data_IF_648322617054
#
_entry.id   IF_648322617054
#
_cell.length_a   1.000
_cell.length_b   1.000
_cell.length_c   1.000
_cell.angle_alpha   90.00
_cell.angle_beta   90.00
_cell.angle_gamma   90.00
#
_symmetry.space_group_name_H-M   'P 1'
#
loop_
_entity.id
_entity.type
_entity.pdbx_description
1 polymer ?
#
# COMPACT_ATOMS: atom_id res chain seq x y z
N UNK A 1 17.46 -11.16 24.63
CA UNK A 1 19.04 -11.18 24.82
C UNK A 1 19.24 -9.73 23.60
N UNK A 2 19.34 -8.43 24.08
CA UNK A 2 19.45 -7.41 23.15
C UNK A 2 21.04 -7.40 22.45
N UNK A 3 20.90 -7.96 21.41
CA UNK A 3 22.24 -7.87 20.85
C UNK A 3 22.62 -6.14 20.89
N UNK A 4 24.24 -5.76 20.74
CA UNK A 4 24.36 -4.55 20.97
C UNK A 4 24.52 -4.29 19.82
N UNK A 5 24.34 -2.59 19.28
CA UNK A 5 24.82 -2.03 17.61
C UNK A 5 25.92 -2.19 16.90
N UNK A 6 26.74 -2.44 17.82
CA UNK A 6 28.55 -2.84 17.60
C UNK A 6 28.54 -4.12 17.07
N UNK A 7 27.32 -5.11 17.68
CA UNK A 7 27.50 -6.85 16.40
C UNK A 7 26.70 -6.58 15.70
N UNK A 8 25.99 -5.55 14.88
CA UNK A 8 25.58 -5.36 13.33
C UNK A 8 25.93 -5.01 12.72
N UNK A 9 27.42 -4.09 13.03
CA UNK A 9 28.03 -3.73 12.05
C UNK A 9 28.83 -4.06 10.85
N UNK A 10 29.58 -5.58 11.42
CA UNK A 10 30.07 -5.69 10.13
C UNK A 10 28.93 -6.64 8.73
N UNK A 11 27.61 -7.09 9.81
CA UNK A 11 26.63 -7.43 8.61
C UNK A 11 26.22 -6.29 7.69
N UNK A 12 26.45 -5.03 8.32
CA UNK A 12 26.00 -4.07 7.36
C UNK A 12 27.00 -4.22 6.67
N UNK A 13 27.95 -3.65 6.74
CA UNK A 13 29.41 -3.85 5.67
C UNK A 13 29.19 -5.07 4.39
N UNK A 14 29.03 -6.38 4.70
CA UNK A 14 28.71 -6.95 3.96
C UNK A 14 27.37 -6.97 2.84
N UNK A 15 26.28 -6.22 3.43
CA UNK A 15 25.40 -6.44 2.50
C UNK A 15 25.20 -5.25 1.92
N UNK A 16 26.12 -4.60 2.06
CA UNK A 16 26.03 -3.20 1.48
C UNK A 16 27.08 -2.84 0.38
N UNK A 17 28.49 -4.20 1.08
CA UNK A 17 28.95 -4.53 -0.47
C UNK A 17 28.64 -5.53 -1.25
N UNK A 18 27.66 -6.37 -0.84
CA UNK A 18 27.25 -6.91 -2.17
C UNK A 18 26.34 -5.95 -2.59
N UNK A 19 25.16 -5.34 -2.07
CA UNK A 19 24.77 -4.42 -3.08
C UNK A 19 25.04 -3.66 -4.18
N UNK A 20 26.30 -2.79 -3.74
CA UNK A 20 27.55 -2.57 -4.74
C UNK A 20 27.73 -3.45 -5.96
N UNK A 21 28.07 -4.96 -5.54
CA UNK A 21 28.10 -5.98 -6.28
C UNK A 21 26.96 -6.51 -7.42
N UNK A 22 25.76 -6.08 -6.56
CA UNK A 22 24.62 -6.52 -7.60
C UNK A 22 24.31 -5.65 -8.71
N UNK A 23 24.40 -4.47 -8.22
CA UNK A 23 23.87 -3.19 -9.38
C UNK A 23 24.96 -2.78 -10.18
N UNK A 24 26.20 -2.88 -9.90
CA UNK A 24 27.29 -3.09 -10.65
C UNK A 24 26.87 -3.35 -12.27
N UNK A 25 27.20 -2.98 -13.51
CA UNK A 25 27.35 -3.01 -14.43
C UNK A 25 28.81 -3.78 -15.09
N UNK A 26 30.00 -4.01 -13.99
CA UNK A 26 31.06 -4.47 -14.75
C UNK A 26 31.67 -5.54 -13.60
N UNK A 27 30.54 -6.21 -12.90
CA UNK A 27 30.87 -7.18 -12.30
C UNK A 27 30.71 -8.52 -13.53
N UNK A 28 31.70 -9.72 -13.09
CA UNK A 28 31.23 -11.19 -13.88
C UNK A 28 29.84 -11.39 -12.89
N UNK A 29 29.16 -12.98 -14.12
CA UNK A 29 28.11 -13.29 -13.35
C UNK A 29 28.41 -14.28 -12.48
N UNK A 30 29.15 -14.77 -12.31
CA UNK A 30 29.54 -15.52 -10.56
C UNK A 30 29.73 -14.75 -9.75
N UNK A 31 30.44 -13.30 -9.61
CA UNK A 31 30.71 -12.55 -8.63
C UNK A 31 29.01 -11.87 -8.03
N UNK A 32 28.38 -11.87 -9.04
CA UNK A 32 26.73 -10.94 -8.91
C UNK A 32 26.12 -12.28 -8.56
N UNK A 33 26.23 -13.51 -9.04
CA UNK A 33 25.41 -14.79 -8.28
C UNK A 33 25.91 -15.06 -6.90
N UNK A 34 27.07 -15.03 -6.39
CA UNK A 34 27.88 -14.78 -4.71
C UNK A 34 26.82 -13.86 -4.18
N UNK A 35 27.02 -12.73 -4.62
CA UNK A 35 26.73 -11.23 -3.88
C UNK A 35 24.56 -11.59 -3.85
N UNK A 36 24.18 -12.10 -4.97
CA UNK A 36 22.69 -12.92 -4.78
C UNK A 36 22.62 -13.63 -3.65
N UNK A 37 23.34 -14.67 -3.35
CA UNK A 37 22.92 -15.56 -2.47
C UNK A 37 22.98 -15.17 -0.56
N UNK A 38 24.03 -13.62 -1.08
CA UNK A 38 24.06 -13.37 0.42
C UNK A 38 22.58 -12.53 0.68
N UNK A 39 21.49 -12.02 -0.09
CA UNK A 39 20.55 -11.54 -0.12
C UNK A 39 19.37 -12.20 0.25
N UNK A 40 19.29 -13.89 -0.61
CA UNK A 40 18.16 -14.92 -0.89
C UNK A 40 18.78 -15.35 1.21
N UNK A 41 20.18 -15.45 1.44
CA UNK A 41 19.96 -15.66 2.85
C UNK A 41 19.37 -14.98 3.80
N UNK A 42 19.80 -13.56 3.81
CA UNK A 42 19.74 -12.43 4.66
C UNK A 42 17.74 -12.82 4.52
N UNK A 43 16.98 -12.80 3.59
CA UNK A 43 16.11 -12.90 3.43
C UNK A 43 15.07 -14.00 4.07
N UNK A 44 16.14 -15.09 4.00
CA UNK A 44 15.37 -16.43 4.61
C UNK A 44 15.67 -16.31 6.15
N UNK A 45 16.58 -15.79 6.53
CA UNK A 45 16.85 -15.30 7.97
C UNK A 45 15.64 -15.43 9.33
N UNK A 46 15.69 -15.82 10.30
CA UNK A 46 15.08 -16.48 11.47
C UNK A 46 14.81 -14.88 12.09
N UNK A 47 13.35 -13.94 12.13
CA UNK A 47 13.26 -13.07 13.11
C UNK A 47 14.35 -11.91 12.24
N UNK A 48 15.13 -11.07 11.85
CA UNK A 48 15.88 -10.65 11.23
C UNK A 48 15.33 -8.82 11.68
N UNK A 49 14.19 -8.99 12.52
CA UNK A 49 13.57 -7.85 12.25
C UNK A 49 14.47 -6.69 12.95
N UNK A 50 15.46 -7.03 14.03
CA UNK A 50 16.22 -5.93 15.08
C UNK A 50 17.57 -5.57 13.90
N UNK A 51 17.70 -6.21 13.04
CA UNK A 51 19.21 -5.81 12.36
C UNK A 51 18.52 -4.93 10.43
N UNK A 52 16.89 -5.41 10.26
CA UNK A 52 16.49 -4.95 9.49
C UNK A 52 16.41 -3.05 9.94
N UNK A 53 15.69 -3.11 11.30
CA UNK A 53 15.39 -1.20 11.55
C UNK A 53 17.12 -1.29 11.71
N UNK A 54 18.01 -1.22 12.34
CA UNK A 54 19.24 -1.17 11.96
C UNK A 54 20.07 -0.80 10.54
N UNK A 55 19.35 -1.66 9.36
CA UNK A 55 19.98 -1.06 8.19
C UNK A 55 19.49 0.14 8.24
N UNK A 56 17.43 0.04 8.23
CA UNK A 56 16.81 1.37 7.61
C UNK A 56 17.62 2.37 8.71
N UNK A 57 18.07 2.16 9.57
CA UNK A 57 18.25 3.62 10.44
C UNK A 57 20.38 4.22 9.90
N UNK A 58 21.19 2.88 9.55
CA UNK A 58 22.11 3.23 9.26
C UNK A 58 22.81 3.17 7.85
N UNK A 59 21.65 2.62 7.36
CA UNK A 59 22.07 2.42 6.00
C UNK A 59 21.62 3.80 5.00
N UNK A 60 22.47 4.24 4.10
CA UNK A 60 22.22 4.96 2.89
C UNK A 60 21.84 4.35 1.68
N UNK A 61 21.95 3.30 1.47
CA UNK A 61 22.03 2.69 0.16
C UNK A 61 20.50 2.00 0.27
N UNK A 62 20.22 3.03 -1.01
CA UNK A 62 18.41 2.51 -1.00
C UNK A 62 18.24 0.94 -1.53
N UNK A 63 19.16 0.28 -2.34
CA UNK A 63 19.02 -0.95 -2.26
C UNK A 63 18.82 -2.03 -1.28
N UNK A 64 19.64 -1.56 -0.29
CA UNK A 64 19.99 -2.21 1.33
C UNK A 64 18.62 -1.98 1.75
N UNK A 65 18.12 -0.50 1.57
CA UNK A 65 16.62 -0.55 2.77
C UNK A 65 15.78 -0.82 1.48
N UNK A 66 15.77 -1.70 1.04
CA UNK A 66 14.53 -1.77 0.21
C UNK A 66 15.16 -3.16 0.24
N UNK A 67 15.76 -4.14 0.35
CA UNK A 67 16.48 -5.50 0.82
C UNK A 67 15.43 -5.63 2.27
N UNK A 68 15.71 -4.82 3.18
CA UNK A 68 15.36 -4.80 4.40
C UNK A 68 14.25 -4.59 4.80
N UNK A 69 13.22 -3.90 3.64
CA UNK A 69 12.23 -3.96 4.22
C UNK A 69 10.88 -5.12 3.62
N UNK A 70 11.84 -5.65 2.26
CA UNK A 70 11.55 -6.59 2.10
C UNK A 70 12.10 -8.27 2.30
N UNK A 71 12.78 -8.30 3.65
CA UNK A 71 12.82 -9.13 4.56
C UNK A 71 11.84 -9.25 5.87
N UNK A 72 12.04 -7.66 5.94
CA UNK A 72 10.88 -7.62 7.21
C UNK A 72 9.38 -8.40 6.76
N UNK A 73 8.72 -7.66 5.42
CA UNK A 73 7.72 -8.43 4.71
C UNK A 73 7.66 -10.00 4.62
N UNK A 74 9.06 -10.81 4.12
CA UNK A 74 8.96 -12.38 3.68
C UNK A 74 8.99 -12.92 5.56
N UNK A 75 9.48 -12.20 6.35
CA UNK A 75 9.60 -13.07 7.41
C UNK A 75 8.84 -12.43 8.57
N UNK A 76 8.11 -11.85 8.45
CA UNK A 76 6.64 -11.04 9.19
C UNK A 76 5.53 -12.03 8.90
N UNK A 77 5.13 -12.28 7.57
CA UNK A 77 4.21 -13.72 6.90
C UNK A 77 4.77 -14.45 7.08
N UNK A 78 6.06 -15.36 7.27
CA UNK A 78 6.20 -16.59 7.74
C UNK A 78 6.41 -16.90 8.87
N UNK A 79 6.59 -15.56 10.09
CA UNK A 79 6.38 -16.09 11.39
C UNK A 79 5.36 -15.41 11.96
N UNK A 80 4.26 -14.72 11.15
CA UNK A 80 3.01 -14.40 11.47
C UNK A 80 2.55 -15.10 12.54
N UNK A 81 2.23 -16.67 12.66
CA UNK A 81 1.56 -17.03 13.75
C UNK A 81 2.04 -16.82 15.27
N UNK A 82 3.00 -16.73 15.23
CA UNK A 82 4.53 -16.83 16.35
C UNK A 82 5.00 -15.34 17.13
N UNK A 83 4.10 -14.16 16.02
CA UNK A 83 4.15 -12.72 16.38
C UNK A 83 3.18 -12.48 17.49
N UNK A 84 3.88 -11.31 18.78
CA UNK A 84 2.73 -10.90 19.24
C UNK A 84 2.27 -10.04 18.54
N UNK A 85 0.60 -9.21 18.99
CA UNK A 85 -0.27 -8.35 18.76
C UNK A 85 0.84 -7.22 18.71
N UNK A 86 1.84 -7.26 20.05
CA UNK A 86 2.33 -5.81 19.98
C UNK A 86 3.29 -5.50 19.18
N UNK A 87 3.89 -6.52 18.36
CA UNK A 87 4.80 -7.00 17.62
C UNK A 87 4.51 -6.23 16.33
N UNK A 88 3.18 -6.59 15.58
CA UNK A 88 2.39 -6.67 14.17
C UNK A 88 2.06 -5.14 14.78
N UNK A 89 2.02 -4.81 15.04
CA UNK A 89 1.71 -3.27 15.44
C UNK A 89 2.48 -1.80 15.34
N UNK A 90 4.12 -2.25 16.00
CA UNK A 90 4.96 -2.02 16.06
C UNK A 90 5.87 -2.15 14.41
N UNK A 91 5.87 -3.23 13.82
CA UNK A 91 6.05 -3.51 12.52
C UNK A 91 5.47 -2.53 11.53
N UNK A 92 4.12 -2.28 12.05
CA UNK A 92 3.33 -1.33 10.55
C UNK A 92 3.69 0.12 10.91
N UNK A 93 3.58 0.98 12.54
CA UNK A 93 3.56 1.62 12.90
C UNK A 93 4.98 2.18 12.64
N UNK A 94 6.14 1.66 12.82
CA UNK A 94 7.38 1.88 12.30
C UNK A 94 8.11 2.23 11.39
N UNK A 95 7.37 1.26 10.68
CA UNK A 95 7.34 1.11 8.73
C UNK A 95 7.13 2.40 8.45
N UNK A 96 5.35 2.98 8.61
CA UNK A 96 5.08 4.11 8.21
C UNK A 96 5.31 5.29 8.99
N UNK A 97 5.67 5.48 10.12
CA UNK A 97 6.37 6.57 10.38
C UNK A 97 8.05 6.56 9.79
N UNK A 98 8.67 5.59 9.93
CA UNK A 98 10.06 5.67 9.11
C UNK A 98 10.07 6.52 7.89
N UNK A 99 9.05 6.13 6.68
CA UNK A 99 8.82 6.90 5.69
C UNK A 99 8.35 8.54 5.62
N UNK A 100 7.39 8.40 6.51
CA UNK A 100 6.41 9.70 6.98
C UNK A 100 7.81 11.00 7.33
N UNK A 101 8.30 10.39 8.45
CA UNK A 101 9.59 11.49 8.69
C UNK A 101 11.06 11.48 7.74
N UNK A 102 10.96 9.94 7.20
CA UNK A 102 12.39 10.28 6.56
C UNK A 102 13.09 11.46 5.12
N UNK A 103 13.23 12.02 5.40
CA UNK A 103 13.66 13.39 4.17
C UNK A 103 14.71 12.89 2.66
N UNK A 104 15.33 11.36 2.30
CA UNK A 104 15.99 11.49 1.82
C UNK A 104 15.71 9.60 1.51
N UNK A 105 14.53 9.09 1.40
CA UNK A 105 14.29 7.69 0.64
C UNK A 105 13.85 7.89 -0.56
N UNK A 106 14.05 6.89 -1.86
CA UNK A 106 13.87 6.81 -2.94
C UNK A 106 12.45 6.49 -3.42
N UNK A 107 11.63 6.28 -4.47
CA UNK A 107 10.82 6.55 -4.46
C UNK A 107 10.11 4.92 -4.54
N UNK A 108 10.59 4.03 -5.07
CA UNK A 108 11.06 2.62 -5.25
C UNK A 108 11.01 2.38 -3.66
N UNK A 109 12.13 2.75 -2.69
CA UNK A 109 12.08 2.29 -1.35
C UNK A 109 10.39 2.95 -0.65
N UNK A 110 9.80 3.80 -0.99
CA UNK A 110 8.96 4.35 -0.25
C UNK A 110 7.73 3.48 -0.43
N UNK A 111 7.27 2.69 -2.09
CA UNK A 111 6.56 2.54 -2.61
C UNK A 111 6.69 0.87 -1.84
N UNK A 112 7.95 0.52 -1.49
CA UNK A 112 8.22 -1.02 -1.07
C UNK A 112 7.46 -0.80 0.61
N UNK A 113 7.93 0.38 0.76
CA UNK A 113 7.37 0.20 2.67
C UNK A 113 5.88 0.12 2.61
N UNK A 114 4.88 1.12 1.59
CA UNK A 114 3.95 1.27 2.16
C UNK A 114 3.35 0.10 1.78
N UNK A 115 3.59 -0.48 0.25
CA UNK A 115 3.08 -1.71 0.10
C UNK A 115 3.35 -2.73 1.02
N UNK A 116 4.64 -3.00 2.10
CA UNK A 116 4.63 -3.65 2.63
C UNK A 116 3.46 -3.14 4.37
N UNK A 117 3.52 -2.24 4.56
CA UNK A 117 2.11 -1.51 5.41
C UNK A 117 1.28 -1.92 4.87
N UNK A 118 0.30 -2.00 4.12
CA UNK A 118 -0.46 -2.31 3.50
C UNK A 118 -0.99 -3.87 3.67
N UNK A 119 0.09 -4.44 2.91
CA UNK A 119 0.06 -6.05 3.04
C UNK A 119 0.06 -6.61 4.64
N UNK A 120 0.55 -5.91 5.91
CA UNK A 120 0.34 -6.15 7.15
C UNK A 120 -1.05 -5.62 7.81
N UNK A 121 -1.36 -4.61 7.15
CA UNK A 121 -2.72 -3.96 7.46
C UNK A 121 -4.14 -4.80 7.18
N UNK A 122 -4.14 -5.57 5.97
CA UNK A 122 -4.92 -6.68 5.04
C UNK A 122 -4.92 -7.49 6.27
N UNK A 123 -3.31 -8.17 6.42
CA UNK A 123 -3.28 -9.62 7.44
C UNK A 123 -3.83 -9.41 8.58
N UNK A 124 -3.57 -8.43 9.64
CA UNK A 124 -4.05 -7.96 10.88
C UNK A 124 -5.73 -8.19 10.81
N UNK A 125 -6.26 -7.60 9.97
CA UNK A 125 -8.15 -7.75 9.49
C UNK A 125 -8.32 -8.94 9.30
N UNK A 126 -7.69 -9.54 8.73
CA UNK A 126 -7.71 -11.38 8.66
C UNK A 126 -7.90 -11.46 10.00
N UNK A 127 -6.90 -11.51 10.86
CA UNK A 127 -6.91 -11.91 11.88
C UNK A 127 -8.06 -11.61 12.90
N UNK A 128 -8.23 -10.15 12.79
CA UNK A 128 -9.63 -10.14 13.92
C UNK A 128 -10.62 -10.47 13.86
N UNK A 129 -10.75 -10.65 12.27
CA UNK A 129 -12.03 -11.68 11.70
C UNK A 129 -12.47 -12.92 12.59
N UNK A 130 -11.07 -13.58 11.91
CA UNK A 130 -10.97 -14.94 12.35
C UNK A 130 -11.06 -15.33 13.88
N UNK A 131 -10.41 -14.16 14.76
CA UNK A 131 -10.38 -14.15 16.00
C UNK A 131 -12.23 -14.05 16.89
N UNK A 132 -12.34 -13.28 16.19
CA UNK A 132 -14.04 -13.01 16.43
C UNK A 132 -14.65 -14.11 16.06
N UNK A 133 -14.56 -14.74 15.21
CA UNK A 133 -15.69 -16.12 14.57
C UNK A 133 -15.38 -17.10 15.74
N UNK A 134 -14.13 -17.71 16.04
CA UNK A 134 -13.75 -18.25 16.55
C UNK A 134 -14.26 -18.02 18.29
N UNK A 135 -14.44 -17.55 19.19
CA UNK A 135 -14.86 -16.82 19.84
C UNK A 135 -13.40 -16.55 20.99
N UNK A 136 -11.98 -16.42 20.27
CA UNK A 136 -11.02 -16.12 20.98
C UNK A 136 -10.47 -14.94 20.66
N UNK A 137 -10.31 -14.56 22.47
CA UNK A 137 -9.77 -12.99 22.45
C UNK A 137 -8.78 -12.04 21.83
N UNK A 138 -7.69 -13.50 21.58
CA UNK A 138 -6.09 -13.32 21.59
C UNK A 138 -5.68 -12.02 20.69
N UNK A 139 -6.55 -11.61 19.74
CA UNK A 139 -6.30 -11.17 18.38
C UNK A 139 -7.60 -10.24 18.27
N UNK A 140 -8.43 -10.01 19.16
CA UNK A 140 -9.66 -9.38 19.19
C UNK A 140 -9.52 -7.72 19.83
N UNK A 141 -8.15 -6.92 19.87
CA UNK A 141 -8.21 -5.69 20.56
C UNK A 141 -6.92 -5.01 19.62
N UNK A 142 -6.63 -5.75 18.24
CA UNK A 142 -5.67 -5.18 17.64
C UNK A 142 -6.57 -3.96 16.67
N UNK A 143 -6.39 -3.18 17.65
CA UNK A 143 -7.11 -1.69 16.62
C UNK A 143 -6.00 -0.76 15.88
N UNK A 144 -6.21 -1.76 14.88
CA UNK A 144 -5.05 -1.00 13.57
C UNK A 144 -5.85 0.15 12.61
N UNK A 145 -6.97 0.37 13.21
CA UNK A 145 -8.25 0.91 12.54
C UNK A 145 -7.74 2.39 12.23
N UNK A 146 -6.91 3.13 13.07
CA UNK A 146 -5.95 4.13 12.86
C UNK A 146 -5.08 4.35 11.62
N UNK A 147 -4.61 3.59 10.75
CA UNK A 147 -3.58 3.70 10.08
C UNK A 147 -4.20 4.00 8.45
N UNK A 148 -5.69 4.17 8.47
CA UNK A 148 -5.90 4.83 7.13
C UNK A 148 -6.68 6.13 7.51
N UNK A 149 -6.94 6.14 8.56
CA UNK A 149 -7.37 7.49 9.42
C UNK A 149 -6.25 8.34 9.30
N UNK A 150 -5.57 7.80 10.30
CA UNK A 150 -3.75 8.56 10.18
C UNK A 150 -3.49 9.49 9.06
N UNK A 151 -3.58 8.64 7.97
CA UNK A 151 -3.49 8.84 6.32
C UNK A 151 -3.97 9.80 5.64
N UNK A 152 -5.25 9.95 6.36
CA UNK A 152 -6.35 11.09 5.83
C UNK A 152 -5.78 12.06 6.44
N UNK A 153 -5.72 12.29 7.32
CA UNK A 153 -5.08 13.04 8.26
C UNK A 153 -4.24 13.79 7.86
N UNK A 154 -2.96 12.69 8.01
CA UNK A 154 -1.41 13.09 7.14
C UNK A 154 -1.71 13.81 5.98
N UNK A 155 -2.71 13.70 5.08
CA UNK A 155 -2.45 14.03 3.89
C UNK A 155 -3.55 15.94 3.91
N UNK A 156 -4.00 15.69 4.81
CA UNK A 156 -4.65 17.32 5.24
C UNK A 156 -3.84 18.10 5.52
N UNK A 157 -2.38 18.00 5.75
CA UNK A 157 -1.44 18.88 6.11
C UNK A 157 -0.97 19.55 4.66
N UNK A 158 -0.27 20.83 4.74
CA UNK A 158 0.32 21.49 3.78
C UNK A 158 1.57 20.90 3.05
N UNK A 159 2.39 20.09 3.61
CA UNK A 159 3.09 18.92 2.80
C UNK A 159 2.84 18.37 1.87
N UNK A 160 3.51 19.06 0.53
CA UNK A 160 3.03 18.17 -0.84
C UNK A 160 3.72 16.47 -0.58
N UNK A 161 4.48 16.45 0.01
CA UNK A 161 5.32 15.10 -0.30
C UNK A 161 4.70 13.94 0.59
N UNK A 162 4.62 14.73 1.76
CA UNK A 162 3.22 13.93 2.58
C UNK A 162 2.04 13.38 2.02
N UNK A 163 1.38 14.37 1.39
CA UNK A 163 0.31 14.18 0.41
C UNK A 163 0.80 12.84 -0.45
N UNK A 164 1.64 13.08 -1.14
CA UNK A 164 2.00 12.26 -2.40
C UNK A 164 1.63 10.90 -1.94
N UNK A 165 2.70 10.62 -0.55
CA UNK A 165 3.07 9.56 0.02
C UNK A 165 1.86 8.78 0.79
N UNK A 166 0.98 9.66 1.26
CA UNK A 166 -0.41 9.07 1.68
C UNK A 166 -1.35 8.90 0.47
N UNK A 167 -1.28 9.36 -0.56
CA UNK A 167 -2.59 9.03 -1.67
C UNK A 167 -1.81 7.67 -2.06
N UNK A 168 -0.20 7.34 -2.42
CA UNK A 168 0.42 6.16 -2.67
C UNK A 168 0.43 5.24 -1.64
N UNK A 169 -0.41 5.41 -0.17
CA UNK A 169 -0.27 3.96 0.55
C UNK A 169 -1.83 4.02 0.50
N UNK A 170 -2.99 4.51 0.37
CA UNK A 170 -3.89 4.76 -0.25
C UNK A 170 -4.20 4.15 -1.22
N UNK A 171 -3.58 3.79 -2.17
CA UNK A 171 -3.75 3.38 -3.55
C UNK A 171 -2.91 1.88 -2.92
N UNK A 172 -1.72 1.41 -2.24
CA UNK A 172 -1.46 0.46 -1.88
C UNK A 172 -2.35 -0.20 -1.31
N UNK A 173 -3.30 0.04 0.04
CA UNK A 173 -4.22 -0.56 0.37
C UNK A 173 -5.11 -1.16 -0.31
N UNK A 174 -5.86 -0.14 -1.06
CA UNK A 174 -6.91 -0.55 -1.87
C UNK A 174 -6.71 -1.78 -2.90
N UNK A 175 -5.24 -1.53 -3.70
CA UNK A 175 -4.78 -2.82 -4.41
C UNK A 175 -4.79 -3.95 -3.98
N UNK A 176 -4.00 -3.69 -2.91
CA UNK A 176 -3.48 -4.98 -1.76
C UNK A 176 -5.38 -6.00 -1.48
N UNK A 177 -6.10 -5.03 -1.02
CA UNK A 177 -7.39 -5.88 -0.66
C UNK A 177 -8.36 -5.78 -1.99
N UNK A 178 -7.82 -5.36 -3.34
CA UNK A 178 -8.79 -5.77 -4.82
C UNK A 178 -8.02 -6.95 -5.16
N UNK A 179 -7.18 -7.66 -4.70
CA UNK A 179 -6.11 -8.98 -5.34
C UNK A 179 -6.83 -10.06 -4.33
N UNK A 180 -8.01 -10.64 -4.60
CA UNK A 180 -8.23 -11.64 -3.74
C UNK A 180 -7.68 -12.92 -4.05
N UNK A 181 -7.10 -12.92 -5.38
CA UNK A 181 -6.75 -14.13 -6.07
C UNK A 181 -5.30 -15.18 -6.36
N UNK A 182 -4.43 -13.80 -5.50
CA UNK A 182 -3.07 -14.41 -5.79
C UNK A 182 -2.01 -14.40 -4.52
N UNK A 183 -2.71 -14.45 -3.37
CA UNK A 183 -2.15 -14.92 -1.89
C UNK A 183 -2.46 -16.28 -1.07
N UNK A 184 -2.31 -17.21 -2.19
CA UNK A 184 -2.38 -18.69 -1.89
C UNK A 184 -0.82 -19.21 -1.02
N UNK A 185 -0.04 -18.10 -1.24
CA UNK A 185 1.63 -18.22 -0.72
C UNK A 185 1.50 -18.64 0.87
N UNK A 186 0.43 -18.63 1.44
CA UNK A 186 0.74 -18.47 2.86
C UNK A 186 -1.04 -19.43 3.73
N UNK A 187 -0.64 -20.03 3.63
CA UNK A 187 -1.94 -20.79 3.67
C UNK A 187 -3.41 -20.48 4.36
N UNK A 188 -3.72 -18.90 3.43
CA UNK A 188 -5.21 -17.85 3.82
C UNK A 188 -5.97 -18.72 2.42
N UNK A 189 -7.37 -19.15 2.62
CA UNK A 189 -8.55 -19.51 2.10
C UNK A 189 -8.29 -17.88 1.25
N UNK A 190 -9.25 -18.48 0.18
CA UNK A 190 -9.86 -17.43 -0.77
C UNK A 190 -11.35 -16.71 -0.05
N UNK A 191 -11.82 -17.95 0.54
CA UNK A 191 -12.91 -17.71 1.56
C UNK A 191 -12.34 -16.16 2.66
N UNK A 192 -11.21 -16.44 3.32
CA UNK A 192 -10.47 -15.24 3.74
C UNK A 192 -10.38 -14.24 3.60
N UNK A 193 -10.06 -14.27 2.48
CA UNK A 193 -9.73 -12.83 1.63
C UNK A 193 -11.12 -12.08 1.20
N UNK A 194 -11.94 -12.86 1.06
CA UNK A 194 -13.11 -12.54 0.63
C UNK A 194 -14.04 -11.52 1.64
N UNK A 195 -13.70 -12.51 2.94
CA UNK A 195 -14.31 -12.06 3.90
C UNK A 195 -13.11 -10.40 4.60
N UNK A 196 -12.11 -10.56 4.41
CA UNK A 196 -11.19 -9.38 4.61
C UNK A 196 -11.76 -8.21 3.78
N UNK A 197 -11.79 -8.44 2.44
CA UNK A 197 -12.06 -7.20 1.68
C UNK A 197 -13.77 -6.91 1.74
N UNK A 198 -14.69 -7.61 2.17
CA UNK A 198 -16.12 -7.19 2.76
C UNK A 198 -16.12 -6.71 4.10
N UNK A 199 -15.45 -6.81 4.95
CA UNK A 199 -14.71 -5.93 5.86
C UNK A 199 -14.42 -4.79 5.49
N UNK A 200 -13.48 -4.70 4.42
CA UNK A 200 -13.15 -3.26 4.43
C UNK A 200 -13.64 -2.36 3.60
N UNK A 201 -14.52 -3.17 2.76
CA UNK A 201 -15.44 -2.56 2.14
C UNK A 201 -16.79 -1.39 3.37
N UNK A 202 -17.33 -2.25 4.21
CA UNK A 202 -17.70 -1.75 5.26
C UNK A 202 -17.36 -0.61 6.31
N UNK A 203 -16.35 -0.76 6.50
CA UNK A 203 -15.62 -0.21 7.50
C UNK A 203 -14.59 1.41 7.23
N UNK A 204 -13.64 1.15 6.09
CA UNK A 204 -12.51 2.20 5.43
C UNK A 204 -13.12 2.27 4.55
N UNK A 205 -13.91 1.21 3.25
CA UNK A 205 -13.26 1.77 1.56
C UNK A 205 -13.92 3.07 1.52
N UNK A 206 -15.49 3.01 2.39
CA UNK A 206 -16.37 4.48 2.18
C UNK A 206 -15.49 5.87 2.49
N UNK A 207 -14.52 5.73 3.54
CA UNK A 207 -14.04 7.17 4.01
C UNK A 207 -13.28 7.63 3.15
N UNK A 208 -12.50 6.68 2.71
CA UNK A 208 -11.67 6.89 1.46
C UNK A 208 -12.23 7.28 0.50
N UNK A 209 -13.06 6.63 -0.25
CA UNK A 209 -14.04 6.87 -1.55
C UNK A 209 -14.45 8.48 -0.95
N UNK A 210 -15.16 8.56 0.01
CA UNK A 210 -15.38 10.48 0.26
C UNK A 210 -14.22 11.38 -0.03
N UNK A 211 -13.16 10.74 1.28
CA UNK A 211 -11.51 11.60 1.14
C UNK A 211 -11.43 12.04 -0.28
N UNK A 212 -11.35 11.09 -0.98
CA UNK A 212 -10.75 11.41 -2.27
C UNK A 212 -11.49 12.02 -3.38
N UNK A 213 -12.66 11.93 -3.70
CA UNK A 213 -13.87 12.77 -4.38
C UNK A 213 -13.60 14.22 -3.75
N UNK A 214 -13.76 14.47 -2.08
CA UNK A 214 -13.76 16.01 -1.54
C UNK A 214 -12.48 16.75 -1.61
N UNK A 215 -11.17 15.61 -1.76
CA UNK A 215 -9.75 16.38 -2.14
C UNK A 215 -9.76 16.51 -3.64
N UNK A 216 -10.18 15.45 -4.46
CA UNK A 216 -10.27 15.93 -6.24
C UNK A 216 -11.33 17.35 -6.41
N UNK A 217 -12.17 17.30 -5.96
CA UNK A 217 -12.99 18.91 -5.75
C UNK A 217 -12.75 19.64 -5.65
N UNK A 218 -11.82 19.61 -4.04
CA UNK A 218 -10.85 21.09 -3.75
C UNK A 218 -10.06 21.82 -4.15
N UNK A 219 -9.45 20.40 -4.91
CA UNK A 219 -8.34 20.71 -5.92
C UNK A 219 -8.41 20.88 -7.15
N UNK A 220 -9.51 20.55 -7.91
CA UNK A 220 -10.19 21.08 -9.16
C UNK A 220 -10.76 22.73 -9.04
N UNK A 221 -11.36 22.70 -7.75
CA UNK A 221 -11.81 24.08 -7.77
C UNK A 221 -11.03 25.04 -7.62
N UNK A 222 -9.71 25.08 -6.48
CA UNK A 222 -8.83 25.41 -6.68
C UNK A 222 -8.09 26.11 -8.25
N UNK A 223 -7.95 24.85 -8.95
CA UNK A 223 -7.25 24.99 -10.49
C UNK A 223 -8.28 25.81 -10.90
N UNK A 224 -9.49 26.60 -10.58
CA UNK A 224 -10.45 26.95 -11.80
C UNK A 224 -10.56 28.23 -11.38
N UNK A 225 -10.53 28.53 -9.97
CA UNK A 225 -9.96 30.14 -9.41
C UNK A 225 -9.17 30.66 -9.88
N UNK A 226 -7.99 29.78 -10.23
CA UNK A 226 -6.86 30.58 -10.39
C UNK A 226 -6.81 30.34 -11.62
N UNK A 227 -7.53 30.42 -12.54
CA UNK A 227 -8.03 30.10 -14.52
C UNK A 227 -7.16 29.35 -14.94
N UNK A 228 -6.57 27.94 -14.12
CA UNK A 228 -5.93 27.12 -14.62
C UNK A 228 -7.07 26.00 -15.08
N UNK A 229 -7.42 25.59 -16.60
CA UNK A 229 -7.91 25.28 -17.27
C UNK A 229 -7.71 24.08 -18.32
N UNK A 230 -5.84 23.69 -18.27
CA UNK A 230 -5.25 22.54 -18.37
C UNK A 230 -4.03 22.12 -17.38
N UNK A 231 -4.13 20.76 -17.32
CA UNK A 231 -3.16 20.02 -16.68
C UNK A 231 -1.45 20.78 -16.48
N UNK A 232 -1.04 20.98 -18.09
CA UNK A 232 0.02 21.34 -18.79
C UNK A 232 0.73 22.68 -17.79
N UNK A 233 -0.48 23.47 -17.38
CA UNK A 233 -0.11 24.61 -16.63
C UNK A 233 0.41 24.61 -15.27
N UNK A 234 -0.03 23.30 -14.46
CA UNK A 234 0.39 23.19 -13.63
C UNK A 234 1.83 22.97 -13.42
N UNK A 235 2.41 22.78 -11.83
CA UNK A 235 3.58 22.72 -11.59
C UNK A 235 4.16 21.35 -11.70
N UNK A 236 4.97 20.63 -11.44
CA UNK A 236 5.45 19.10 -12.00
C UNK A 236 5.02 18.03 -10.52
N UNK A 237 5.25 18.93 -9.58
CA UNK A 237 5.17 18.29 -7.86
C UNK A 237 3.69 18.04 -7.67
N UNK A 238 2.47 19.59 -8.47
CA UNK A 238 1.31 19.46 -7.68
C UNK A 238 0.05 18.58 -8.97
N UNK A 239 1.30 18.58 -10.16
CA UNK A 239 0.41 17.66 -11.51
C UNK A 239 0.76 16.40 -11.69
N UNK A 240 2.06 15.73 -10.39
CA UNK A 240 2.38 14.34 -9.81
C UNK A 240 0.85 13.73 -8.86
N UNK A 241 1.10 14.88 -8.06
CA UNK A 241 0.07 14.83 -7.09
C UNK A 241 -1.48 14.45 -7.23
N UNK A 242 -1.93 15.47 -8.72
CA UNK A 242 -3.33 15.48 -9.15
C UNK A 242 -3.31 13.92 -9.66
N UNK A 243 -2.02 13.51 -10.97
CA UNK A 243 -2.69 12.17 -11.26
C UNK A 243 -2.15 10.85 -10.37
N UNK A 244 -1.85 11.32 -9.20
CA UNK A 244 -1.99 10.04 -8.34
C UNK A 244 -3.49 9.85 -7.23
N UNK A 245 -3.90 11.12 -7.46
CA UNK A 245 -5.24 11.49 -6.85
C UNK A 245 -6.19 10.69 -8.31
N UNK A 246 -6.33 10.77 -9.50
CA UNK A 246 -6.50 10.35 -10.55
C UNK A 246 -6.73 8.97 -10.76
N UNK A 247 -5.32 8.56 -10.24
CA UNK A 247 -5.15 6.26 -10.25
C UNK A 247 -5.78 5.86 -9.07
N UNK A 248 -5.84 7.01 -7.26
CA UNK A 248 -6.52 6.68 -6.63
C UNK A 248 -8.48 6.50 -7.25
N UNK A 249 -8.68 7.57 -7.62
CA UNK A 249 -10.38 7.55 -8.40
C UNK A 249 -10.63 6.16 -9.15
N UNK A 250 -9.93 6.36 -10.00
CA UNK A 250 -9.97 5.42 -11.42
C UNK A 250 -10.01 3.52 -10.20
N UNK A 251 -9.05 3.25 -9.65
CA UNK A 251 -9.00 2.13 -9.12
C UNK A 251 -10.13 1.69 -8.22
N UNK A 252 -10.56 3.50 -7.29
CA UNK A 252 -11.89 2.74 -6.70
C UNK A 252 -13.13 2.44 -7.29
N UNK A 253 -13.21 3.74 -8.64
CA UNK A 253 -14.16 3.60 -9.32
C UNK A 253 -14.34 1.96 -10.32
N UNK A 254 -12.89 1.24 -10.35
CA UNK A 254 -12.59 -0.16 -10.82
C UNK A 254 -12.51 -1.27 -9.97
N UNK A 255 -13.37 -0.94 -8.44
CA UNK A 255 -13.61 -1.87 -7.29
C UNK A 255 -14.49 -2.85 -7.55
N UNK A 256 -13.95 -4.12 -8.01
CA UNK A 256 -15.24 -5.48 -7.47
C UNK A 256 -15.53 -5.50 -6.24
N UNK A 257 -16.77 -5.03 -5.96
CA UNK A 257 -17.76 -4.86 -4.42
C UNK A 257 -18.04 -6.15 -4.33
N UNK A 258 -17.88 -6.80 -3.21
CA UNK A 258 -18.56 -7.94 -2.71
C UNK A 258 -19.73 -8.51 -2.73
N UNK A 259 -20.05 -9.00 -3.77
CA UNK A 259 -21.60 -9.25 -3.91
C UNK A 259 -21.81 -10.76 -3.14
N UNK A 260 -23.10 -11.08 -2.60
CA UNK A 260 -23.24 -12.24 -2.05
C UNK A 260 -23.36 -13.42 -3.52
N UNK A 261 -23.65 -13.00 -4.82
CA UNK A 261 -23.73 -13.70 -6.29
C UNK A 261 -21.78 -14.41 -6.40
N UNK A 262 -21.03 -13.10 -5.89
CA UNK A 262 -19.61 -13.21 -6.38
C UNK A 262 -18.69 -14.23 -5.82
N UNK A 263 -19.37 -14.64 -4.24
CA UNK A 263 -18.69 -15.86 -3.33
C UNK A 263 -18.87 -17.27 -4.39
N UNK A 264 -19.97 -17.22 -4.67
CA UNK A 264 -20.59 -18.50 -5.32
C UNK A 264 -19.72 -18.76 -6.66
N UNK A 265 -20.01 -17.46 -7.58
CA UNK A 265 -19.03 -17.76 -8.84
C UNK A 265 -17.71 -18.17 -8.68
N UNK A 266 -16.97 -17.73 -7.36
CA UNK A 266 -15.59 -18.41 -7.41
C UNK A 266 -15.19 -19.39 -7.05
N UNK A 267 -16.32 -20.01 -6.12
CA UNK A 267 -16.78 -21.07 -5.53
C UNK A 267 -16.70 -22.05 -6.75
N UNK A 268 -17.64 -21.86 -7.76
CA UNK A 268 -18.03 -22.86 -8.81
C UNK A 268 -17.08 -22.58 -10.14
N UNK A 269 -15.98 -21.89 -9.92
CA UNK A 269 -14.90 -21.51 -11.07
C UNK A 269 -15.33 -21.26 -11.97
N UNK A 270 -16.35 -20.64 -12.17
CA UNK A 270 -17.02 -19.75 -13.41
C UNK A 270 -16.41 -17.99 -13.66
N UNK A 271 -15.60 -17.71 -13.77
CA UNK A 271 -15.14 -16.63 -14.35
C UNK A 271 -15.09 -16.63 -15.83
N UNK A 272 -16.07 -15.41 -16.24
CA UNK A 272 -16.29 -15.38 -17.46
C UNK A 272 -15.63 -14.06 -17.42
N UNK A 273 -14.37 -14.06 -17.80
CA UNK A 273 -13.46 -12.74 -17.68
C UNK A 273 -13.83 -11.62 -19.11
N UNK A 274 -14.78 -11.90 -20.27
CA UNK A 274 -14.98 -11.09 -20.92
C UNK A 274 -16.44 -9.82 -21.13
N UNK A 275 -17.10 -10.01 -20.20
CA UNK A 275 -18.02 -9.09 -19.84
C UNK A 275 -17.31 -8.09 -19.07
N UNK A 276 -17.56 -6.77 -19.75
CA UNK A 276 -17.71 -5.48 -18.98
C UNK A 276 -18.52 -5.21 -17.52
N UNK A 277 -17.69 -5.95 -16.27
CA UNK A 277 -18.26 -5.61 -15.04
C UNK A 277 -19.26 -4.22 -14.74
N UNK A 278 -20.27 -4.64 -14.76
CA UNK A 278 -20.69 -3.72 -14.36
C UNK A 278 -20.52 -3.25 -12.65
N UNK A 279 -20.70 -1.98 -11.94
CA UNK A 279 -19.97 -1.49 -10.86
C UNK A 279 -21.56 -1.77 -10.17
N UNK A 280 -21.58 -2.77 -8.92
CA UNK A 280 -22.36 -3.45 -7.98
C UNK A 280 -22.08 -2.73 -6.90
N UNK A 281 -22.14 -1.39 -6.05
CA UNK A 281 -21.81 -1.06 -5.13
C UNK A 281 -23.27 -1.50 -4.24
N UNK A 282 -22.52 -1.93 -2.60
CA UNK A 282 -23.58 -2.17 -1.81
C UNK A 282 -24.66 -1.17 -1.82
N UNK A 283 -25.99 -1.14 -1.24
CA UNK A 283 -26.75 0.28 -0.93
C UNK A 283 -25.79 1.31 0.29
N UNK A 284 -25.24 0.89 0.89
CA UNK A 284 -24.01 1.81 1.79
C UNK A 284 -23.75 2.89 0.95
N UNK A 285 -23.39 2.73 -0.20
CA UNK A 285 -22.23 3.45 -1.34
C UNK A 285 -23.56 4.44 -2.46
N UNK A 286 -24.86 4.17 -1.83
CA UNK A 286 -25.82 4.66 -3.25
C UNK A 286 -25.97 6.17 -2.93
N UNK A 287 -25.36 6.36 -1.78
CA UNK A 287 -25.99 8.66 -1.62
C UNK A 287 -24.70 8.70 -2.06
N UNK A 288 -23.33 8.48 -2.32
CA UNK A 288 -21.79 8.50 -2.75
C UNK A 288 -22.03 8.57 -4.43
N UNK A 289 -22.34 6.73 -4.99
CA UNK A 289 -22.56 7.38 -6.44
C UNK A 289 -23.95 7.92 -7.12
N UNK A 290 -24.51 8.66 -6.55
CA UNK A 290 -26.31 9.18 -7.00
C UNK A 290 -25.91 10.45 -6.52
N UNK A 291 -24.55 11.08 -6.05
CA UNK A 291 -24.32 12.49 -5.92
C UNK A 291 -24.11 13.15 -7.25
N UNK A 292 -24.49 14.18 -7.40
CA UNK A 292 -25.14 15.17 -8.60
C UNK A 292 -23.27 15.89 -8.99
N UNK A 293 -22.46 15.99 -7.77
CA UNK A 293 -21.44 16.95 -7.88
C UNK A 293 -20.38 15.73 -8.18
N UNK A 294 -20.53 14.78 -8.20
CA UNK A 294 -19.75 13.54 -8.81
C UNK A 294 -19.46 13.43 -10.21
N UNK A 295 -20.68 13.23 -10.75
CA UNK A 295 -20.65 13.52 -12.10
C UNK A 295 -20.12 14.70 -12.77
N UNK A 296 -20.20 16.09 -11.80
CA UNK A 296 -19.61 16.96 -12.41
C UNK A 296 -18.08 17.37 -11.88
N UNK A 297 -17.70 16.45 -10.94
CA UNK A 297 -16.57 16.46 -11.02
C UNK A 297 -15.81 15.91 -12.28
N UNK A 298 -16.07 14.73 -11.51
CA UNK A 298 -15.66 14.00 -13.05
C UNK A 298 -15.44 14.40 -14.92
N UNK A 299 -16.09 15.02 -15.29
CA UNK A 299 -16.50 15.78 -16.28
C UNK A 299 -14.94 17.14 -16.04
N UNK A 300 -15.55 18.05 -14.97
CA UNK A 300 -14.28 18.56 -14.59
C UNK A 300 -12.88 18.03 -15.06
N UNK A 301 -12.32 17.11 -14.25
CA UNK A 301 -11.42 16.37 -13.96
C UNK A 301 -10.77 16.24 -16.03
N UNK A 302 -12.08 15.22 -16.29
CA UNK A 302 -11.73 15.48 -17.84
C UNK A 302 -11.28 16.50 -18.51
N UNK A 303 -12.28 17.42 -18.52
CA UNK A 303 -11.67 18.56 -19.35
C UNK A 303 -10.42 18.99 -18.60
N UNK A 304 -9.90 18.86 -17.70
CA UNK A 304 -8.60 19.74 -17.06
C UNK A 304 -7.40 18.72 -18.04
N UNK A 305 -7.51 17.33 -18.11
CA UNK A 305 -6.23 16.58 -19.13
C UNK A 305 -6.47 16.17 -20.20
N UNK A 306 -7.79 16.32 -20.54
CA UNK A 306 -8.22 16.15 -21.98
C UNK A 306 -7.18 16.47 -23.63
N UNK A 307 -5.81 17.22 -23.31
CA UNK A 307 -5.23 17.84 -23.55
C UNK A 307 -3.98 17.12 -23.71
N UNK A 308 -3.66 16.75 -22.49
CA UNK A 308 -2.59 15.96 -22.39
C UNK A 308 -2.21 14.66 -23.06
N UNK A 309 -1.55 14.32 -23.86
CA UNK A 309 -1.63 12.78 -24.11
C UNK A 309 -0.91 11.96 -22.91
N UNK A 310 -0.12 12.12 -22.41
CA UNK A 310 -0.07 10.94 -21.16
C UNK A 310 -1.13 10.78 -19.99
N UNK A 311 -1.90 11.86 -19.75
CA UNK A 311 -3.64 11.68 -19.17
C UNK A 311 -4.42 11.83 -19.45
N UNK A 312 -5.34 11.83 -21.09
CA UNK A 312 -6.11 12.17 -21.85
C UNK A 312 -6.67 10.95 -21.41
N UNK A 313 -6.14 9.31 -21.73
CA UNK A 313 -6.95 8.48 -21.10
C UNK A 313 -7.81 8.19 -19.69
N UNK A 314 -7.51 8.86 -19.11
CA UNK A 314 -8.37 9.18 -17.87
C UNK A 314 -9.74 9.50 -18.04
#
# INVERSE_FOLDING_TARGET
>A
MSYSAESFEPLRQTIEQASKIVISSTVSKEEREEAEKIFIQFKESKSPYDFCYFLLQKSSDSHVLFQAVSTIQAAALREWPLLSTETILALQTNLFDYVTESRSIEQYVQKQILQTVAVFYKRTKFDTFHSKHLGQQKNSQIDNTNLVTRSIELFSCSDLKKRQLMCSFLFAVINEFSNTNKSTKLGQSTESHFNAKRSFEQNEFKSILLFVFDTAKSLIDSLIQSNITNICSVDKESKNLLIQIFNLIDQSFTWEFTSSRHVLKNLIGFTNQSAIKSLEPTPEFRDFFLNPQLVQLLFRCYQLVRDDPDTAHF
#
